data_IF_114746228284
#
_entry.id   IF_114746228284
#
_cell.length_a   1.000
_cell.length_b   1.000
_cell.length_c   1.000
_cell.angle_alpha   90.00
_cell.angle_beta   90.00
_cell.angle_gamma   90.00
#
_symmetry.space_group_name_H-M   'P 1'
#
loop_
_entity.id
_entity.type
_entity.pdbx_description
1 polymer ?
#
# COMPACT_ATOMS: atom_id res chain seq x y z
N UNK A 1 -3.28 -7.89 25.67
CA UNK A 1 -2.92 -7.71 24.36
C UNK A 1 -1.60 -6.59 24.00
N UNK A 2 -0.99 -7.46 22.92
CA UNK A 2 0.58 -6.41 22.65
C UNK A 2 -0.28 -5.00 21.70
N UNK A 3 -0.18 -3.94 22.67
CA UNK A 3 -0.43 -3.24 21.58
C UNK A 3 0.09 -2.83 20.45
N UNK A 4 -0.49 -2.90 19.29
CA UNK A 4 0.58 -2.72 17.98
C UNK A 4 0.20 -1.50 18.01
N UNK A 5 1.63 -0.62 17.50
CA UNK A 5 1.72 0.98 17.11
C UNK A 5 0.92 1.32 16.16
N UNK A 6 0.38 2.41 15.84
CA UNK A 6 0.42 2.71 14.52
C UNK A 6 0.84 2.68 13.32
N UNK A 7 2.90 2.90 13.28
CA UNK A 7 3.26 2.87 12.60
C UNK A 7 3.83 0.89 11.92
N UNK A 8 3.45 0.33 13.12
CA UNK A 8 3.51 -1.03 12.73
C UNK A 8 2.15 -1.56 12.13
N UNK A 9 0.80 -1.05 12.36
CA UNK A 9 0.09 -1.54 11.92
C UNK A 9 -0.07 -1.24 10.35
N UNK A 10 0.22 0.20 10.01
CA UNK A 10 0.12 0.53 8.84
C UNK A 10 1.25 0.08 7.95
N UNK A 11 2.49 -0.35 8.52
CA UNK A 11 3.42 -1.36 7.65
C UNK A 11 3.12 -2.87 7.87
N UNK A 12 2.15 -3.22 8.29
CA UNK A 12 1.68 -4.86 7.97
C UNK A 12 0.52 -5.14 7.55
N UNK A 13 0.05 -3.59 7.04
CA UNK A 13 -1.59 -3.68 6.45
C UNK A 13 -2.44 -4.15 6.81
N UNK A 14 -2.42 -3.74 8.24
CA UNK A 14 -3.77 -3.85 9.42
C UNK A 14 -4.60 -3.11 9.43
N UNK A 15 -5.84 -3.60 10.01
CA UNK A 15 -7.23 -2.53 10.01
C UNK A 15 -6.53 -1.72 10.85
N UNK A 16 -7.34 0.02 10.65
CA UNK A 16 -6.87 1.18 11.32
C UNK A 16 -7.46 0.60 12.62
N UNK A 17 -8.76 0.27 12.58
CA UNK A 17 -9.63 0.10 13.58
C UNK A 17 -8.90 -0.57 15.09
N UNK A 18 -9.28 -1.82 14.90
CA UNK A 18 -8.57 -3.09 15.98
C UNK A 18 -6.79 -3.44 15.47
N UNK A 19 -6.08 -2.65 14.61
CA UNK A 19 -5.14 -2.93 14.67
C UNK A 19 -4.31 -4.55 14.52
N UNK A 20 -5.32 -5.49 14.19
CA UNK A 20 -5.14 -6.77 14.11
C UNK A 20 -5.68 -7.57 12.84
N UNK A 21 -6.81 -7.20 12.41
CA UNK A 21 -7.12 -7.93 11.18
C UNK A 21 -6.52 -7.42 9.54
N UNK A 22 -5.98 -7.91 8.97
CA UNK A 22 -5.60 -8.36 7.88
C UNK A 22 -6.75 -7.67 6.91
N UNK A 23 -5.87 -6.36 5.88
CA UNK A 23 -6.72 -5.48 5.19
C UNK A 23 -7.10 -6.40 3.91
N UNK A 24 -6.05 -7.24 3.51
CA UNK A 24 -5.80 -7.92 2.38
C UNK A 24 -6.03 -9.14 2.61
N UNK A 25 -6.94 -9.93 1.53
CA UNK A 25 -7.25 -11.33 1.64
C UNK A 25 -6.00 -12.28 1.21
N UNK A 26 -5.04 -11.82 0.13
CA UNK A 26 -3.65 -12.26 -0.23
C UNK A 26 -2.65 -11.76 0.71
N UNK A 27 -1.51 -12.37 -0.15
CA UNK A 27 0.01 -12.00 0.11
C UNK A 27 0.05 -11.17 -1.05
N UNK A 28 1.66 -10.54 -0.69
CA UNK A 28 1.34 -9.17 -1.52
C UNK A 28 2.45 -9.76 -2.67
N UNK A 29 2.52 -10.99 -2.94
CA UNK A 29 2.93 -11.46 -4.24
C UNK A 29 1.93 -12.25 -5.09
N UNK A 30 0.80 -12.00 -5.06
CA UNK A 30 -0.21 -12.98 -5.61
C UNK A 30 -0.97 -11.96 -6.52
N UNK A 31 -0.34 -12.10 -7.95
CA UNK A 31 0.01 -10.98 -8.95
C UNK A 31 -2.09 -11.34 -9.77
N UNK A 32 -2.30 -12.10 -8.92
CA UNK A 32 -3.49 -12.50 -9.62
C UNK A 32 -5.05 -11.66 -9.43
N UNK A 33 -4.93 -11.24 -7.69
CA UNK A 33 -5.12 -10.79 -6.91
C UNK A 33 -4.60 -9.35 -6.03
N UNK A 34 -4.41 -8.73 -6.68
CA UNK A 34 -3.38 -7.74 -5.80
C UNK A 34 -4.20 -6.59 -6.05
N UNK A 35 -4.98 -6.23 -6.66
CA UNK A 35 -6.78 -5.29 -6.46
C UNK A 35 -7.00 -4.91 -4.71
N UNK A 36 -7.44 -6.54 -4.82
CA UNK A 36 -8.78 -7.23 -3.96
C UNK A 36 -8.13 -6.42 -2.59
N UNK A 37 -9.53 -6.57 -1.86
CA UNK A 37 -9.40 -5.55 -0.50
C UNK A 37 -10.67 -6.30 0.06
N UNK A 38 -10.13 -6.72 1.54
CA UNK A 38 -11.74 -7.08 2.47
C UNK A 38 -12.54 -6.08 2.50
N UNK A 39 -13.73 -6.17 2.38
CA UNK A 39 -14.92 -4.88 2.24
C UNK A 39 -14.80 -4.80 3.76
N UNK A 40 -14.72 -5.76 4.96
CA UNK A 40 -15.24 -6.24 6.42
C UNK A 40 -13.77 -6.18 6.65
N UNK A 41 -13.55 -5.77 8.31
CA UNK A 41 -12.59 -6.38 8.50
C UNK A 41 -12.61 -7.78 9.33
N UNK A 42 -11.77 -9.23 9.84
CA UNK A 42 -12.54 -10.39 9.50
C UNK A 42 -12.45 -10.29 10.67
N UNK A 43 -11.60 -9.35 11.99
CA UNK A 43 -11.32 -9.40 13.72
C UNK A 43 -12.80 -8.44 14.21
N UNK A 44 -12.44 -7.70 13.63
CA UNK A 44 -13.76 -6.10 14.82
C UNK A 44 -14.82 -6.06 13.15
N UNK A 45 -15.57 -6.75 12.48
CA UNK A 45 -16.27 -6.47 11.18
C UNK A 45 -16.54 -4.77 10.82
N UNK A 46 -15.54 -4.38 11.65
CA UNK A 46 -15.30 -2.70 10.45
C UNK A 46 -15.60 -2.43 9.11
N UNK A 47 -16.46 -1.91 8.53
CA UNK A 47 -16.57 -1.67 6.93
C UNK A 47 -15.52 -1.10 6.83
N UNK A 48 -14.60 -1.51 5.73
CA UNK A 48 -13.37 -1.29 5.37
C UNK A 48 -13.59 0.03 4.05
N UNK A 49 -14.49 -0.76 3.32
CA UNK A 49 -15.06 -0.11 1.99
C UNK A 49 -16.27 0.85 2.32
N UNK A 50 -16.05 1.65 2.91
CA UNK A 50 -17.53 2.18 3.49
C UNK A 50 -18.60 2.40 2.30
N UNK A 51 -17.50 3.16 0.74
CA UNK A 51 -18.42 2.94 0.26
C UNK A 51 -17.86 2.43 -1.79
N UNK A 52 -18.71 1.93 -2.28
CA UNK A 52 -18.32 1.37 -3.55
C UNK A 52 -16.97 2.92 -4.48
N UNK A 53 -16.44 1.94 -4.68
CA UNK A 53 -14.86 2.82 -5.41
C UNK A 53 -14.54 3.96 -4.51
N UNK A 54 -14.78 3.76 -2.80
CA UNK A 54 -13.63 4.67 -2.19
C UNK A 54 -12.43 4.51 -1.94
N UNK A 55 -11.44 3.44 -2.85
CA UNK A 55 -10.12 3.15 -3.40
C UNK A 55 -9.73 3.75 -4.00
N UNK A 56 -10.69 4.45 -5.33
CA UNK A 56 -10.59 5.41 -6.84
C UNK A 56 -8.92 6.31 -6.07
N UNK A 57 -9.48 7.01 -5.15
CA UNK A 57 -8.31 8.30 -4.44
C UNK A 57 -7.03 7.21 -4.36
N UNK A 58 -6.60 6.53 -4.31
CA UNK A 58 -5.46 5.46 -3.90
C UNK A 58 -4.60 5.59 -4.87
N UNK A 59 -5.40 5.63 -6.10
CA UNK A 59 -4.33 5.58 -7.50
C UNK A 59 -3.97 6.46 -7.71
N UNK A 60 -4.03 7.75 -7.35
CA UNK A 60 -3.11 8.84 -7.12
C UNK A 60 -1.68 8.45 -6.67
N UNK A 61 -2.19 8.07 -4.73
CA UNK A 61 -1.07 7.93 -4.61
C UNK A 61 -0.02 6.68 -4.77
N UNK A 62 -0.64 6.06 -6.02
CA UNK A 62 0.33 4.94 -6.69
C UNK A 62 0.68 5.28 -7.75
N UNK A 63 0.23 6.77 -8.40
CA UNK A 63 0.56 7.34 -9.33
C UNK A 63 2.32 8.05 -8.68
N UNK A 64 2.14 8.59 -7.55
CA UNK A 64 2.69 9.81 -6.92
C UNK A 64 4.33 8.96 -6.69
N UNK A 65 4.04 7.53 -6.28
CA UNK A 65 4.72 6.53 -5.78
C UNK A 65 5.46 6.04 -6.98
N UNK A 66 4.74 6.23 -8.14
CA UNK A 66 5.47 5.86 -9.71
C UNK A 66 6.62 6.56 -10.28
N UNK A 67 5.93 7.98 -10.04
CA UNK A 67 7.00 9.13 -10.83
C UNK A 67 7.93 9.34 -9.20
N UNK A 68 7.83 8.85 -7.84
CA UNK A 68 8.80 9.23 -6.98
C UNK A 68 9.81 8.05 -7.28
N UNK A 69 9.71 6.58 -7.64
CA UNK A 69 10.34 5.64 -8.14
C UNK A 69 11.25 5.72 -9.16
N UNK A 70 10.66 6.37 -9.97
CA UNK A 70 11.47 7.15 -11.51
C UNK A 70 12.65 7.64 -11.23
N UNK A 71 12.05 9.24 -10.42
CA UNK A 71 13.37 10.26 -10.17
C UNK A 71 14.40 9.46 -8.91
N UNK A 72 14.00 8.99 -8.48
CA UNK A 72 15.03 8.01 -7.37
C UNK A 72 15.77 6.86 -8.04
N UNK A 73 15.22 5.73 -8.96
CA UNK A 73 15.67 5.67 -9.72
C UNK A 73 17.06 5.86 -10.73
N UNK A 74 16.64 7.07 -11.50
CA UNK A 74 17.42 7.66 -12.52
C UNK A 74 18.33 8.41 -11.77
N UNK A 75 18.15 8.99 -10.41
CA UNK A 75 19.22 9.77 -9.53
C UNK A 75 20.44 8.32 -9.22
N UNK A 76 19.94 7.16 -8.62
CA UNK A 76 21.06 6.50 -8.49
C UNK A 76 21.44 6.07 -9.63
N UNK A 77 20.80 5.69 -10.94
CA UNK A 77 21.83 5.11 -12.23
C UNK A 77 22.83 6.38 -12.83
N UNK A 78 23.06 7.30 -12.58
CA UNK A 78 23.17 8.16 -12.71
C UNK A 78 24.51 8.21 -12.10
N UNK A 79 23.98 8.04 -10.59
CA UNK A 79 24.95 8.30 -9.59
C UNK A 79 25.98 6.86 -9.73
N UNK A 80 25.83 5.73 -10.21
CA UNK A 80 26.55 4.36 -10.13
C UNK A 80 27.14 4.52 -11.41
N UNK A 81 26.69 4.92 -12.38
CA UNK A 81 27.10 4.60 -13.88
C UNK A 81 27.50 5.74 -14.44
N UNK A 82 28.55 6.20 -15.18
CA UNK A 82 29.18 7.62 -15.77
C UNK A 82 28.53 7.32 -17.13
N UNK A 83 27.66 8.24 -17.20
CA UNK A 83 27.11 8.72 -18.48
C UNK A 83 26.37 7.66 -19.29
N UNK A 84 25.25 6.84 -18.38
CA UNK A 84 24.13 5.42 -19.34
C UNK A 84 23.56 5.80 -20.43
N UNK A 85 23.45 4.97 -21.47
CA UNK A 85 22.90 4.92 -22.43
C UNK A 85 21.33 5.53 -22.41
N UNK A 86 20.22 5.84 -22.87
CA UNK A 86 19.05 6.16 -22.82
C UNK A 86 18.27 4.72 -22.15
N UNK A 87 18.81 3.83 -22.95
CA UNK A 87 17.75 2.80 -22.47
C UNK A 87 18.24 2.16 -21.30
N UNK A 88 19.04 2.34 -21.07
CA UNK A 88 19.39 1.80 -19.58
C UNK A 88 18.46 2.47 -18.66
N UNK A 89 17.98 3.61 -18.62
CA UNK A 89 17.29 4.47 -17.90
C UNK A 89 15.84 3.76 -18.20
N UNK A 90 15.48 3.45 -19.54
CA UNK A 90 14.23 3.09 -19.50
C UNK A 90 14.00 1.70 -18.95
N UNK A 91 14.74 1.12 -19.01
CA UNK A 91 15.04 -0.79 -18.62
C UNK A 91 14.63 -0.76 -17.42
N UNK A 92 16.06 0.11 -16.36
CA UNK A 92 15.74 0.20 -14.90
C UNK A 92 14.65 0.36 -14.63
N UNK A 93 14.02 1.54 -14.89
CA UNK A 93 12.88 2.24 -13.97
C UNK A 93 11.72 1.16 -14.20
N UNK A 94 11.60 0.45 -15.74
CA UNK A 94 10.49 -0.54 -16.29
C UNK A 94 10.47 -1.63 -15.24
N UNK A 95 11.62 -1.91 -15.17
CA UNK A 95 11.97 -2.96 -14.31
C UNK A 95 11.75 -3.02 -13.10
N UNK A 96 12.18 -1.75 -11.98
CA UNK A 96 11.75 -1.55 -10.79
C UNK A 96 10.77 -1.31 -10.79
N UNK A 97 9.51 -0.41 -11.41
CA UNK A 97 7.89 -0.50 -11.75
C UNK A 97 7.09 -1.80 -11.57
N UNK A 98 7.99 -2.78 -12.28
CA UNK A 98 6.96 -4.13 -12.30
C UNK A 98 7.63 -4.74 -11.03
N UNK A 99 8.81 -4.87 -10.55
CA UNK A 99 8.65 -5.44 -9.58
C UNK A 99 8.40 -4.44 -8.03
N UNK A 100 8.05 -3.62 -8.08
CA UNK A 100 7.61 -2.89 -7.06
C UNK A 100 6.13 -2.49 -7.06
N UNK A 101 4.96 -2.57 -8.26
CA UNK A 101 4.02 -2.36 -8.16
C UNK A 101 2.99 -3.10 -7.46
N UNK A 102 3.24 -4.73 -7.44
CA UNK A 102 2.41 -4.94 -6.02
C UNK A 102 2.85 -4.37 -4.57
N UNK A 103 3.90 -3.83 -4.21
CA UNK A 103 3.73 -3.23 -3.30
C UNK A 103 3.09 -1.70 -3.30
N UNK A 104 3.46 -0.77 -3.96
CA UNK A 104 2.85 0.40 -4.24
C UNK A 104 1.32 0.49 -4.34
N UNK A 105 0.95 0.05 -5.35
CA UNK A 105 -0.54 -0.82 -4.82
C UNK A 105 -1.49 -1.40 -3.82
N UNK A 106 -0.71 -1.97 -2.78
CA UNK A 106 -1.19 -2.19 -1.58
C UNK A 106 -0.79 -1.11 -0.66
N UNK A 107 0.16 -0.38 -0.44
CA UNK A 107 0.21 0.49 0.09
C UNK A 107 -0.49 1.72 0.08
N UNK A 108 -0.66 1.96 -1.22
CA UNK A 108 -1.55 3.28 -2.00
C UNK A 108 -2.78 3.05 -0.76
N UNK A 109 -3.55 1.84 -0.74
CA UNK A 109 -4.86 1.36 -0.38
C UNK A 109 -4.62 2.07 1.02
N UNK A 110 -3.25 1.27 1.63
CA UNK A 110 -3.26 1.40 3.12
C UNK A 110 -3.05 2.97 3.80
N UNK A 111 -2.48 3.76 3.17
CA UNK A 111 -1.91 4.88 3.27
C UNK A 111 -3.62 5.65 2.76
N UNK A 112 -4.08 5.45 2.14
CA UNK A 112 -5.62 6.09 1.54
C UNK A 112 -6.24 5.83 2.71
N UNK A 113 -6.97 4.76 3.32
CA UNK A 113 -7.47 4.17 4.44
C UNK A 113 -6.81 4.85 6.17
N UNK A 114 -5.60 4.79 6.09
CA UNK A 114 -5.18 5.28 7.55
C UNK A 114 -5.55 7.50 7.08
N UNK A 115 -5.20 7.55 6.17
CA UNK A 115 -5.50 9.41 6.09
C UNK A 115 -6.54 9.92 5.90
N UNK A 116 -7.50 9.12 4.74
CA UNK A 116 -8.74 9.53 4.70
C UNK A 116 -9.79 8.36 4.78
N UNK A 117 -9.68 7.54 5.53
CA UNK A 117 -10.25 6.85 6.18
C UNK A 117 -11.16 6.80 7.64
N UNK A 118 -12.50 7.18 7.96
CA UNK A 118 -13.24 7.68 9.10
C UNK A 118 -12.72 6.44 10.00
N UNK A 119 -11.80 5.34 9.94
CA UNK A 119 -11.49 4.46 10.92
C UNK A 119 -10.84 4.91 12.11
N UNK A 120 -11.19 5.25 13.63
CA UNK A 120 -10.35 5.33 14.53
C UNK A 120 -10.01 4.37 15.02
N UNK A 121 -8.87 4.34 15.93
CA UNK A 121 -8.15 3.05 16.89
C UNK A 121 -9.54 3.19 17.77
N UNK A 122 -9.53 2.26 17.96
CA UNK A 122 -10.42 1.23 19.26
C UNK A 122 -10.31 0.21 20.23
N UNK A 123 -9.74 0.50 21.27
CA UNK A 123 -9.05 -0.93 22.09
C UNK A 123 -10.23 -1.69 22.16
N UNK A 124 -11.21 -1.44 22.27
CA UNK A 124 -11.99 -2.68 22.70
C UNK A 124 -13.12 -3.08 21.89
N UNK A 125 -12.83 -2.35 20.02
CA UNK A 125 -13.60 -3.13 19.06
C UNK A 125 -12.99 -4.86 18.56
N UNK A 126 -12.43 -5.42 19.73
CA UNK A 126 -12.31 -6.92 19.49
C UNK A 126 -12.88 -7.63 20.16
N UNK A 127 -14.00 -7.08 21.42
CA UNK A 127 -14.67 -7.63 22.50
C UNK A 127 -16.20 -7.59 22.10
N UNK A 128 -16.50 -7.36 20.75
CA UNK A 128 -17.91 -6.75 20.60
C UNK A 128 -18.20 -8.03 19.59
#
# INVERSE_FOLDING_TARGET
>A
MKNTSLSAAMLQAKCPRCRKGDLFPTSVFSYTKLSEINGKCPECEATITPEPDFFYGAMYISYAFSVALMVNVSILVTYFFDRPDTMVYVWTVLAANILLVPLMLRYSKVLYLYGLGKLSYDPDALKK
#
